data_IF_315514840410
#
_entry.id   IF_315514840410
#
_cell.length_a   1.000
_cell.length_b   1.000
_cell.length_c   1.000
_cell.angle_alpha   90.00
_cell.angle_beta   90.00
_cell.angle_gamma   90.00
#
_symmetry.space_group_name_H-M   'P 1'
#
loop_
_entity.id
_entity.type
_entity.pdbx_description
1 polymer ?
#
# COMPACT_ATOMS: atom_id res chain seq x y z
N UNK A 1 -15.64 -6.03 -0.57
CA UNK A 1 -15.49 -7.40 -0.81
C UNK A 1 -14.91 -8.23 0.40
N UNK A 2 -15.54 -9.35 0.34
CA UNK A 2 -14.87 -10.63 1.26
C UNK A 2 -14.89 -11.98 0.78
N UNK A 3 -14.82 -12.06 -0.58
CA UNK A 3 -14.59 -13.33 -0.95
C UNK A 3 -14.84 -13.27 -2.54
N UNK A 4 -14.34 -14.08 -3.35
CA UNK A 4 -14.56 -14.71 -4.57
C UNK A 4 -14.78 -16.16 -4.94
N UNK A 5 -16.03 -16.48 -5.37
CA UNK A 5 -16.77 -17.65 -5.75
C UNK A 5 -15.97 -18.25 -7.25
N UNK A 6 -16.10 -19.55 -7.09
CA UNK A 6 -15.47 -20.21 -7.77
C UNK A 6 -15.86 -21.45 -8.70
N UNK A 7 -16.08 -22.47 -9.75
CA UNK A 7 -16.14 -23.42 -10.94
C UNK A 7 -15.04 -23.92 -11.36
N UNK A 8 -14.86 -25.23 -11.54
CA UNK A 8 -13.75 -25.51 -12.41
C UNK A 8 -12.33 -24.35 -12.73
N UNK A 9 -12.11 -24.04 -11.95
CA UNK A 9 -11.14 -23.06 -11.62
C UNK A 9 -11.34 -21.63 -12.82
N UNK A 10 -12.65 -21.33 -13.06
CA UNK A 10 -13.23 -19.85 -13.41
C UNK A 10 -14.62 -19.61 -12.46
N UNK A 11 -14.12 -18.21 -12.09
CA UNK A 11 -14.88 -17.17 -11.24
C UNK A 11 -15.92 -17.47 -12.07
N UNK A 12 -16.95 -17.67 -10.86
CA UNK A 12 -18.54 -17.47 -10.76
C UNK A 12 -18.97 -16.28 -10.39
N UNK A 13 -18.30 -15.68 -9.00
CA UNK A 13 -19.02 -14.49 -8.30
C UNK A 13 -18.12 -13.81 -7.62
N UNK A 14 -18.09 -12.68 -6.93
CA UNK A 14 -17.85 -11.84 -5.57
C UNK A 14 -18.88 -11.56 -4.67
N UNK A 15 -18.16 -12.28 -3.07
CA UNK A 15 -19.06 -11.81 -2.36
C UNK A 15 -18.73 -10.22 -1.58
N UNK A 16 -20.15 -9.73 -1.77
CA UNK A 16 -19.86 -8.12 -1.11
C UNK A 16 -20.40 -8.03 0.28
N UNK A 17 -19.72 -7.75 0.96
CA UNK A 17 -20.67 -7.31 2.47
C UNK A 17 -21.01 -5.81 2.23
N UNK A 18 -21.95 -5.41 2.59
CA UNK A 18 -23.11 -4.30 2.61
C UNK A 18 -22.81 -3.37 4.17
N UNK A 19 -22.28 -2.39 3.69
CA UNK A 19 -22.56 -0.95 4.52
C UNK A 19 -23.42 -1.15 5.52
N UNK A 20 -23.41 -1.00 7.09
CA UNK A 20 -24.71 -1.04 7.75
C UNK A 20 -25.42 -2.77 8.29
N UNK A 21 -24.58 -3.57 7.78
CA UNK A 21 -24.48 -4.94 8.80
C UNK A 21 -25.23 -5.97 8.03
N UNK A 22 -25.83 -5.46 6.91
CA UNK A 22 -26.60 -6.45 5.96
C UNK A 22 -26.27 -7.42 5.39
N UNK A 23 -26.64 -8.96 5.25
CA UNK A 23 -26.14 -10.02 4.81
C UNK A 23 -25.51 -9.97 3.91
N UNK A 24 -24.24 -10.47 3.70
CA UNK A 24 -23.47 -10.57 2.62
C UNK A 24 -24.25 -11.20 1.17
N UNK A 25 -23.98 -10.09 0.27
CA UNK A 25 -24.58 -10.98 -1.36
C UNK A 25 -23.63 -11.43 -2.18
N UNK A 26 -23.73 -12.44 -3.12
CA UNK A 26 -22.52 -13.05 -4.22
C UNK A 26 -23.58 -12.38 -5.57
N UNK A 27 -22.71 -11.60 -6.17
CA UNK A 27 -22.87 -10.42 -7.45
C UNK A 27 -22.30 -11.91 -8.69
N UNK A 28 -23.10 -11.97 -9.54
CA UNK A 28 -22.60 -13.35 -10.81
C UNK A 28 -21.34 -12.23 -11.89
N UNK A 29 -20.32 -12.65 -11.66
CA UNK A 29 -18.81 -12.47 -12.26
C UNK A 29 -18.13 -13.59 -12.45
N UNK A 30 -17.88 -13.31 -13.85
CA UNK A 30 -16.98 -14.67 -14.93
C UNK A 30 -15.60 -13.78 -14.80
N UNK A 31 -14.72 -12.53 -14.18
CA UNK A 31 -13.65 -12.08 -13.81
C UNK A 31 -13.61 -11.17 -12.80
N UNK A 32 -12.59 -10.94 -11.54
CA UNK A 32 -12.86 -10.25 -10.79
C UNK A 32 -11.21 -9.58 -10.98
N UNK A 33 -10.96 -7.94 -10.48
CA UNK A 33 -9.46 -7.66 -10.88
C UNK A 33 -9.86 -6.83 -9.00
N UNK A 34 -8.81 -6.59 -8.47
CA UNK A 34 -8.86 -6.92 -6.73
C UNK A 34 -7.97 -5.62 -6.73
N UNK A 35 -8.46 -4.21 -6.55
CA UNK A 35 -7.61 -3.06 -6.13
C UNK A 35 -7.98 -2.59 -4.92
N UNK A 36 -7.17 -2.81 -3.38
CA UNK A 36 -7.71 -2.51 -2.65
C UNK A 36 -6.28 -2.16 -1.77
N UNK A 37 -5.56 -1.14 -2.56
CA UNK A 37 -4.11 -0.28 -2.33
C UNK A 37 -3.31 -1.13 -2.12
N UNK A 38 -1.65 -0.38 -2.22
CA UNK A 38 -0.46 -1.47 -2.23
C UNK A 38 0.46 -1.51 -0.77
N UNK A 39 1.60 -2.27 -0.91
CA UNK A 39 1.88 -2.22 0.37
C UNK A 39 3.79 -1.80 -0.36
N UNK A 40 4.58 -1.16 0.38
CA UNK A 40 5.79 -0.78 0.39
C UNK A 40 6.35 -1.92 -0.41
N UNK A 41 7.57 -1.82 -1.26
CA UNK A 41 8.32 -3.37 -1.63
C UNK A 41 9.78 -2.78 -0.62
N UNK A 42 9.73 -3.08 0.67
CA UNK A 42 10.76 -2.83 1.54
C UNK A 42 11.47 -4.03 2.32
N UNK A 43 11.43 -4.57 1.32
CA UNK A 43 11.94 -6.37 2.26
C UNK A 43 13.53 -6.10 1.96
N UNK A 44 14.09 -5.51 0.96
CA UNK A 44 15.62 -5.29 0.82
C UNK A 44 16.62 -4.16 1.79
N UNK A 45 15.38 -3.16 2.05
CA UNK A 45 15.67 -2.34 3.69
C UNK A 45 15.65 -2.80 4.94
N UNK A 46 14.25 -3.70 5.34
CA UNK A 46 14.62 -4.41 6.65
C UNK A 46 15.65 -5.48 6.54
N UNK A 47 15.88 -6.18 5.38
CA UNK A 47 17.17 -7.11 5.42
C UNK A 47 18.40 -5.93 5.75
N UNK A 48 18.62 -5.44 5.00
CA UNK A 48 20.10 -4.63 5.20
C UNK A 48 20.01 -3.32 6.31
N UNK A 49 18.94 -3.32 7.45
CA UNK A 49 18.88 -2.56 8.77
C UNK A 49 18.60 -1.32 8.29
N UNK A 50 17.98 -0.73 7.40
CA UNK A 50 17.04 0.68 7.51
C UNK A 50 15.87 0.51 8.38
N UNK A 51 16.13 1.75 8.60
CA UNK A 51 14.66 2.30 9.31
C UNK A 51 13.15 2.30 8.39
N UNK A 52 12.60 1.38 9.01
CA UNK A 52 10.83 1.60 8.05
C UNK A 52 10.40 2.36 9.08
N UNK A 53 9.19 3.00 8.47
CA UNK A 53 8.02 3.78 9.17
C UNK A 53 7.51 2.84 9.52
N UNK A 54 6.63 3.40 10.82
CA UNK A 54 5.94 2.42 11.56
C UNK A 54 4.56 2.44 11.16
N UNK A 55 3.83 1.26 11.25
CA UNK A 55 2.03 0.93 10.77
C UNK A 55 1.62 1.98 11.36
N UNK A 56 0.60 2.49 10.24
CA UNK A 56 0.51 2.03 9.19
C UNK A 56 0.58 2.05 8.12
N UNK A 57 1.44 3.32 8.26
CA UNK A 57 2.43 4.29 7.03
C UNK A 57 3.23 3.08 6.08
N UNK A 58 4.18 2.66 6.90
CA UNK A 58 5.27 1.43 6.18
C UNK A 58 6.11 1.88 5.50
N UNK A 59 6.77 0.78 4.85
CA UNK A 59 7.82 1.53 3.73
C UNK A 59 9.20 2.59 4.15
N UNK A 60 10.17 2.60 3.61
CA UNK A 60 11.80 3.33 4.02
C UNK A 60 11.39 4.70 4.43
N UNK A 61 11.61 4.56 5.81
CA UNK A 61 11.71 6.14 6.67
C UNK A 61 12.57 6.74 5.97
N UNK A 62 12.47 8.08 5.68
CA UNK A 62 13.41 9.08 4.74
C UNK A 62 13.20 10.04 5.46
N UNK A 63 14.57 11.66 5.51
CA UNK A 63 14.16 12.56 5.81
C UNK A 63 13.77 13.43 4.64
N UNK A 64 13.62 14.67 4.97
CA UNK A 64 12.98 15.78 4.33
C UNK A 64 14.05 15.72 3.22
N UNK A 65 15.44 15.26 2.69
CA UNK A 65 16.25 15.22 1.43
C UNK A 65 16.26 13.30 1.11
N UNK A 66 14.84 12.56 1.68
CA UNK A 66 14.78 11.48 0.92
C UNK A 66 16.09 10.79 1.29
N UNK A 67 17.04 10.94 2.46
CA UNK A 67 17.58 10.42 3.03
C UNK A 67 17.17 8.90 3.64
N UNK A 68 17.49 7.67 3.65
CA UNK A 68 17.91 6.28 4.95
C UNK A 68 18.38 6.85 5.45
N UNK A 69 18.84 5.53 6.97
CA UNK A 69 19.17 5.52 8.19
C UNK A 69 21.12 5.21 7.28
N UNK A 70 20.92 4.57 6.00
CA UNK A 70 21.92 4.28 5.60
C UNK A 70 22.70 5.70 5.04
N UNK A 71 24.25 5.57 5.28
CA UNK A 71 24.72 7.04 4.29
C UNK A 71 25.43 6.72 3.14
N UNK A 72 25.13 7.10 2.01
CA UNK A 72 24.65 7.16 0.71
C UNK A 72 23.58 6.21 -0.03
N UNK A 73 22.85 5.84 0.83
CA UNK A 73 21.51 5.53 0.34
C UNK A 73 20.18 6.32 0.14
N UNK A 74 19.32 6.41 -0.78
CA UNK A 74 18.22 7.35 -0.75
C UNK A 74 17.34 5.94 -0.96
N UNK A 75 15.67 6.71 -0.69
CA UNK A 75 14.79 5.81 -1.62
C UNK A 75 13.52 7.45 -1.69
N UNK A 76 12.76 6.69 -2.54
CA UNK A 76 12.11 7.78 -3.71
C UNK A 76 10.63 6.91 -3.99
N UNK A 77 9.88 7.86 -4.23
CA UNK A 77 8.48 7.22 -4.71
C UNK A 77 7.72 6.65 -3.56
N UNK A 78 6.74 5.43 -4.06
CA UNK A 78 5.36 4.36 -3.46
C UNK A 78 6.30 3.89 -2.30
N UNK A 79 7.96 3.77 -2.06
CA UNK A 79 8.38 2.90 -0.88
C UNK A 79 8.69 3.63 0.22
N UNK A 80 8.80 5.11 0.00
CA UNK A 80 9.43 6.20 0.74
C UNK A 80 8.79 6.51 1.63
N UNK A 81 8.70 7.05 3.33
CA UNK A 81 8.25 7.30 3.69
C UNK A 81 8.20 8.91 4.51
N UNK A 82 8.31 9.64 3.99
CA UNK A 82 8.77 10.55 4.28
C UNK A 82 8.10 11.95 5.31
N UNK A 83 8.78 12.85 5.89
CA UNK A 83 7.95 13.93 6.60
C UNK A 83 7.37 15.11 5.48
N UNK A 84 5.77 15.08 5.36
CA UNK A 84 4.84 16.39 5.22
C UNK A 84 4.47 17.55 6.10
N UNK A 85 4.87 18.20 5.30
CA UNK A 85 4.68 19.64 6.17
C UNK A 85 3.38 20.30 6.45
N UNK A 86 2.16 19.92 5.50
CA UNK A 86 1.14 20.08 5.18
C UNK A 86 0.28 19.09 6.27
N UNK A 87 0.71 17.90 6.90
CA UNK A 87 0.44 17.47 7.83
C UNK A 87 1.19 17.35 8.82
N UNK A 88 1.87 18.20 9.50
CA UNK A 88 2.17 18.65 11.01
C UNK A 88 3.67 17.70 10.70
N UNK A 89 4.35 17.81 9.47
CA UNK A 89 5.61 16.84 9.86
C UNK A 89 5.53 15.68 10.01
N UNK A 90 4.08 15.04 10.38
CA UNK A 90 3.94 13.34 9.85
C UNK A 90 4.66 12.77 9.06
N UNK A 91 4.93 11.23 9.04
CA UNK A 91 5.32 10.83 8.76
C UNK A 91 4.23 10.14 7.20
N UNK A 92 4.41 10.26 5.75
CA UNK A 92 3.78 9.76 4.88
C UNK A 92 3.83 9.54 3.58
N UNK A 93 3.21 8.41 3.33
CA UNK A 93 3.55 7.30 2.29
C UNK A 93 3.08 7.95 0.81
N UNK A 94 2.76 8.26 -0.28
CA UNK A 94 2.37 8.84 -1.71
C UNK A 94 2.25 7.87 -2.79
N UNK A 95 1.21 7.35 -3.33
CA UNK A 95 1.16 6.71 -4.44
C UNK A 95 0.64 7.37 -5.49
N UNK A 96 1.77 8.37 -5.71
CA UNK A 96 1.40 9.77 -6.81
C UNK A 96 2.53 9.49 -7.72
N UNK A 97 2.07 9.36 -9.20
CA UNK A 97 2.82 9.65 -10.13
C UNK A 97 3.72 11.34 -10.55
N UNK A 98 2.81 12.19 -9.55
CA UNK A 98 3.86 13.36 -9.46
C UNK A 98 5.09 13.37 -7.93
N UNK A 99 4.75 12.57 -7.17
CA UNK A 99 5.79 12.51 -6.47
C UNK A 99 6.93 11.26 -6.77
N UNK A 100 6.66 10.39 -7.35
CA UNK A 100 7.44 9.42 -8.15
C UNK A 100 8.54 10.47 -9.19
N UNK A 101 8.16 11.81 -9.46
CA UNK A 101 8.81 12.43 -10.79
C UNK A 101 9.33 13.45 -9.90
N UNK A 102 9.55 13.91 -9.20
CA UNK A 102 9.60 14.94 -8.56
C UNK A 102 11.37 14.79 -7.95
#
# INVERSE_FOLDING_TARGET
VTGVTGEGGKVTGVTVAHAGGAAPTTLPANLVVVGVGAQPVDDLARAAGLEIAPAPVGGIKVDAHMRTSAPGVWAVGDVAAFPLACEGGGLVRQEHVTHARA
#
